data_IF_047242611577
#
_entry.id   IF_047242611577
#
_cell.length_a   1.000
_cell.length_b   1.000
_cell.length_c   1.000
_cell.angle_alpha   90.00
_cell.angle_beta   90.00
_cell.angle_gamma   90.00
#
_symmetry.space_group_name_H-M   'P 1'
#
loop_
_entity.id
_entity.type
_entity.pdbx_description
1 polymer ?
#
# COMPACT_ATOMS: atom_id res chain seq x y z
N UNK A 1 4.92 32.96 -9.35
CA UNK A 1 5.02 31.66 -10.11
C UNK A 1 3.97 30.61 -9.63
N UNK A 2 3.33 29.90 -10.67
CA UNK A 2 2.50 29.21 -10.45
C UNK A 2 3.15 27.87 -10.08
N UNK A 3 2.74 27.09 -8.91
CA UNK A 3 3.78 25.65 -8.76
C UNK A 3 2.62 24.71 -9.47
N UNK A 4 3.01 24.26 -10.53
CA UNK A 4 2.46 23.57 -11.08
C UNK A 4 2.15 22.16 -10.28
N UNK A 5 0.76 21.93 -10.51
CA UNK A 5 0.47 20.66 -8.85
C UNK A 5 -0.02 19.00 -10.10
N UNK A 6 0.80 18.39 -10.24
CA UNK A 6 0.72 17.05 -10.77
C UNK A 6 -0.64 16.70 -10.14
N UNK A 7 -1.55 16.13 -11.55
CA UNK A 7 -2.47 15.72 -11.11
C UNK A 7 -2.55 13.94 -11.58
N UNK A 8 -2.19 13.19 -10.42
CA UNK A 8 -2.53 11.74 -10.68
C UNK A 8 -3.57 10.89 -10.27
N UNK A 9 -4.08 10.01 -11.25
CA UNK A 9 -5.28 8.73 -10.39
C UNK A 9 -4.53 7.34 -9.59
N UNK A 10 -5.25 7.34 -9.07
CA UNK A 10 -4.60 6.46 -7.57
C UNK A 10 -5.80 5.73 -8.07
N UNK A 11 -4.99 4.31 -8.86
CA UNK A 11 -5.70 2.96 -9.00
C UNK A 11 -6.81 2.40 -7.67
N UNK A 12 -7.09 3.23 -6.83
CA UNK A 12 -7.84 2.61 -5.70
C UNK A 12 -9.09 2.41 -5.53
N UNK A 13 -9.99 2.31 -5.38
CA UNK A 13 -11.66 2.54 -3.41
C UNK A 13 -11.15 2.75 -2.49
N UNK A 14 -10.20 1.88 -2.08
CA UNK A 14 -9.57 1.64 -0.49
C UNK A 14 -9.25 3.17 0.13
N UNK A 15 -9.96 3.89 1.05
CA UNK A 15 -10.17 5.22 1.48
C UNK A 15 -8.97 5.70 1.93
N UNK A 16 -9.08 4.38 2.84
CA UNK A 16 -7.78 4.06 4.27
C UNK A 16 -6.06 4.42 2.93
N UNK A 17 -5.88 3.58 1.66
CA UNK A 17 -4.89 3.85 1.04
C UNK A 17 -5.00 4.85 0.11
N UNK A 18 -6.02 5.70 -0.41
CA UNK A 18 -5.77 6.75 -0.92
C UNK A 18 -5.38 8.06 0.29
N UNK A 19 -6.03 8.38 1.65
CA UNK A 19 -5.51 8.88 2.82
C UNK A 19 -4.15 8.82 3.08
N UNK A 20 -3.18 8.00 3.05
CA UNK A 20 -2.07 7.60 3.35
C UNK A 20 -1.10 8.23 2.53
N UNK A 21 -1.52 7.62 1.25
CA UNK A 21 -1.16 8.39 -0.38
C UNK A 21 -0.88 10.10 -0.33
N UNK A 22 -1.68 10.42 0.40
CA UNK A 22 -2.10 11.84 0.06
C UNK A 22 -0.92 12.48 1.01
N UNK A 23 -1.05 11.97 1.78
CA UNK A 23 -0.23 12.90 3.25
C UNK A 23 1.49 12.21 2.82
N UNK A 24 1.51 11.32 1.88
CA UNK A 24 2.85 10.58 1.84
C UNK A 24 3.58 11.54 0.69
N UNK A 25 2.65 11.63 -0.57
CA UNK A 25 3.18 12.40 -1.53
C UNK A 25 2.93 14.14 -0.97
N UNK A 26 2.23 14.46 -0.55
CA UNK A 26 2.13 16.15 0.28
C UNK A 26 1.92 16.47 -0.85
N UNK A 27 2.45 18.08 -0.41
CA UNK A 27 1.80 19.05 -1.51
C UNK A 27 2.59 19.31 -3.02
N UNK A 28 1.84 19.43 -4.07
CA UNK A 28 2.40 19.84 -5.38
C UNK A 28 1.63 18.33 -5.72
N UNK A 29 1.00 17.35 -5.31
CA UNK A 29 0.29 16.45 -5.93
C UNK A 29 -0.81 15.95 -5.78
N UNK A 30 -1.49 16.60 -6.83
CA UNK A 30 -3.51 16.19 -6.89
C UNK A 30 -3.90 14.48 -7.21
N UNK A 31 -4.14 13.76 -5.98
CA UNK A 31 -4.45 12.72 -5.86
C UNK A 31 -6.24 12.62 -6.56
N UNK A 32 -6.31 12.18 -7.75
CA UNK A 32 -7.59 11.63 -8.25
C UNK A 32 -7.97 10.40 -8.23
N UNK A 33 -9.24 10.06 -7.70
CA UNK A 33 -9.89 8.49 -7.86
C UNK A 33 -10.13 8.28 -9.46
N UNK A 34 -10.24 6.66 -9.30
CA UNK A 34 -11.19 6.18 -10.79
C UNK A 34 -12.53 7.11 -11.02
N UNK A 35 -13.19 7.14 -10.00
CA UNK A 35 -14.16 7.96 -10.13
C UNK A 35 -14.33 9.48 -10.39
N UNK A 36 -12.94 10.44 -10.16
CA UNK A 36 -13.27 11.70 -10.70
C UNK A 36 -12.88 11.47 -12.21
N UNK A 37 -12.21 10.34 -12.53
CA UNK A 37 -12.05 10.21 -14.28
C UNK A 37 -13.87 9.59 -14.73
N UNK A 38 -14.82 9.20 -14.39
CA UNK A 38 -15.76 8.81 -14.85
C UNK A 38 -15.79 7.39 -14.85
N UNK A 39 -14.27 6.90 -14.59
CA UNK A 39 -14.01 4.99 -15.07
C UNK A 39 -14.41 4.19 -13.82
N UNK A 40 -15.58 3.41 -14.44
CA UNK A 40 -16.28 2.17 -14.14
C UNK A 40 -15.68 1.29 -13.62
N UNK A 41 -15.63 0.12 -13.17
CA UNK A 41 -14.81 -1.17 -13.03
C UNK A 41 -13.65 -1.07 -12.38
N UNK A 42 -13.30 -2.24 -11.93
CA UNK A 42 -11.80 -2.65 -11.62
C UNK A 42 -11.05 -3.54 -12.58
N UNK A 43 -9.53 -3.56 -12.43
CA UNK A 43 -9.10 -4.52 -12.87
C UNK A 43 -9.06 -5.88 -12.24
N UNK A 44 -8.94 -7.18 -13.11
CA UNK A 44 -9.05 -8.13 -12.43
C UNK A 44 -7.71 -8.52 -12.28
N UNK A 45 -7.28 -8.64 -10.63
CA UNK A 45 -5.97 -9.21 -10.22
C UNK A 45 -5.94 -10.61 -10.72
N UNK A 46 -5.63 -11.06 -11.50
CA UNK A 46 -4.69 -12.35 -12.22
C UNK A 46 -3.39 -12.83 -12.22
N UNK A 47 -2.26 -12.02 -11.87
CA UNK A 47 -1.60 -11.75 -11.23
C UNK A 47 -0.97 -12.59 -10.26
N UNK A 48 0.66 -13.48 -10.50
CA UNK A 48 1.07 -14.43 -9.74
C UNK A 48 1.98 -13.58 -8.30
N UNK A 49 1.80 -12.40 -8.72
CA UNK A 49 2.85 -11.33 -7.48
C UNK A 49 2.49 -10.44 -7.33
N UNK A 50 2.34 -9.28 -6.61
CA UNK A 50 2.11 -8.21 -6.18
C UNK A 50 2.42 -6.86 -7.25
N UNK A 51 3.74 -6.93 -7.98
CA UNK A 51 3.95 -6.34 -9.09
C UNK A 51 3.13 -6.53 -10.04
N UNK A 52 2.73 -7.74 -10.66
CA UNK A 52 2.02 -8.46 -11.68
C UNK A 52 0.54 -7.69 -11.27
N UNK A 53 -0.06 -7.44 -10.20
CA UNK A 53 -1.29 -7.20 -10.34
C UNK A 53 -1.23 -5.84 -9.84
N UNK A 54 0.06 -4.94 -9.09
CA UNK A 54 0.05 -3.62 -9.33
C UNK A 54 0.22 -3.28 -10.67
N UNK A 55 0.91 -3.36 -11.44
CA UNK A 55 0.56 -3.08 -12.69
C UNK A 55 -0.56 -3.51 -13.48
N UNK A 56 -1.40 -4.44 -13.83
CA UNK A 56 -2.81 -4.71 -14.52
C UNK A 56 -3.73 -3.77 -13.49
N UNK A 57 -3.58 -3.60 -12.32
CA UNK A 57 -4.25 -2.19 -12.05
C UNK A 57 -4.36 -0.85 -12.50
N UNK A 58 -2.94 -0.88 -12.48
CA UNK A 58 -2.53 0.80 -13.13
C UNK A 58 -2.72 1.06 -14.61
N UNK A 59 -2.35 -0.17 -15.64
CA UNK A 59 -2.55 -0.63 -16.64
C UNK A 59 -4.18 -0.04 -17.42
N UNK A 60 -4.72 -0.82 -16.49
CA UNK A 60 -6.50 -0.60 -16.55
C UNK A 60 -6.94 0.78 -16.77
N UNK A 61 -6.62 1.24 -15.63
CA UNK A 61 -6.95 2.79 -15.23
C UNK A 61 -5.99 3.71 -16.53
N UNK A 62 -4.41 3.47 -16.97
CA UNK A 62 -3.83 4.49 -17.74
C UNK A 62 -5.05 4.26 -19.21
N UNK A 63 -5.17 2.87 -20.08
CA UNK A 63 -6.06 2.30 -20.93
C UNK A 63 -7.17 3.09 -21.08
N UNK A 64 -7.88 3.79 -20.13
CA UNK A 64 -9.29 4.78 -20.00
C UNK A 64 -9.00 5.73 -20.12
N UNK A 65 -7.71 6.64 -19.47
CA UNK A 65 -7.61 7.67 -19.49
C UNK A 65 -6.92 8.21 -20.44
N UNK A 66 -5.99 7.23 -20.83
CA UNK A 66 -5.12 7.75 -22.01
C UNK A 66 -5.02 6.99 -23.49
N UNK A 67 -5.76 5.61 -23.41
CA UNK A 67 -5.86 4.69 -24.95
C UNK A 67 -6.88 4.93 -25.71
N UNK A 68 -7.63 5.72 -25.60
CA UNK A 68 -8.39 6.90 -26.71
C UNK A 68 -7.69 8.15 -27.34
N UNK A 69 -6.45 8.45 -26.73
CA UNK A 69 -6.14 9.02 -27.60
C UNK A 69 -6.15 9.23 -29.10
N UNK A 70 -6.29 8.48 -29.50
CA UNK A 70 -6.23 8.19 -31.55
C UNK A 70 -7.33 8.26 -31.92
N UNK A 71 -8.53 8.33 -30.99
CA UNK A 71 -10.04 9.08 -31.50
C UNK A 71 -10.48 10.27 -30.94
N UNK A 72 -10.78 11.39 -31.67
CA UNK A 72 -11.28 12.45 -31.03
C UNK A 72 -12.54 12.27 -30.61
N UNK A 73 -13.22 13.25 -29.40
CA UNK A 73 -14.41 13.43 -29.19
C UNK A 73 -15.32 12.61 -28.73
N UNK A 74 -14.80 12.69 -27.19
CA UNK A 74 -16.27 12.39 -26.11
C UNK A 74 -15.39 12.79 -24.84
N UNK A 75 -16.25 13.48 -24.17
CA UNK A 75 -16.51 14.07 -22.83
C UNK A 75 -15.14 13.48 -22.25
N UNK A 76 -14.96 12.42 -22.31
CA UNK A 76 -13.37 11.84 -21.43
C UNK A 76 -12.11 12.92 -21.84
N UNK A 77 -12.56 13.08 -23.19
CA UNK A 77 -11.24 14.18 -23.83
C UNK A 77 -10.64 15.12 -22.70
N UNK A 78 -12.16 15.88 -21.65
CA UNK A 78 -11.54 16.65 -20.69
C UNK A 78 -10.53 15.92 -19.68
N UNK A 79 -10.86 14.61 -19.66
CA UNK A 79 -10.48 14.41 -17.90
C UNK A 79 -9.17 14.31 -18.33
N UNK A 80 -9.00 13.48 -19.50
CA UNK A 80 -7.37 13.09 -20.16
C UNK A 80 -6.51 14.12 -19.88
N UNK A 81 -6.68 15.39 -20.70
CA UNK A 81 -6.30 16.20 -20.41
C UNK A 81 -5.36 17.36 -19.13
N UNK A 82 -6.22 16.85 -18.30
CA UNK A 82 -5.82 17.31 -16.84
C UNK A 82 -4.86 15.90 -15.99
N UNK A 83 -4.78 15.19 -16.21
CA UNK A 83 -3.81 14.21 -15.87
C UNK A 83 -2.68 13.75 -15.79
N UNK A 84 -1.62 13.55 -15.39
CA UNK A 84 -0.51 13.51 -15.55
C UNK A 84 0.17 11.86 -15.61
N UNK A 85 -0.07 11.36 -14.88
CA UNK A 85 0.70 9.50 -14.42
C UNK A 85 -1.14 8.99 -14.06
N UNK A 86 -0.62 7.58 -13.84
CA UNK A 86 -1.47 6.56 -13.04
C UNK A 86 -0.76 6.30 -12.17
N UNK A 87 -0.91 5.53 -11.09
CA UNK A 87 -0.51 4.81 -10.24
C UNK A 87 -1.49 4.03 -9.52
N UNK A 88 -0.57 2.49 -9.09
CA UNK A 88 -1.54 1.58 -8.33
C UNK A 88 -0.88 0.83 -7.82
N UNK A 89 -1.25 0.34 -6.39
CA UNK A 89 -0.58 -0.18 -5.09
C UNK A 89 -1.07 -1.66 -5.24
N UNK A 90 -0.21 -2.63 -5.33
CA UNK A 90 -0.89 -4.18 -4.40
C UNK A 90 -0.14 -4.35 -3.44
N UNK A 91 -0.48 -4.95 -2.26
CA UNK A 91 -0.11 -4.91 -0.94
C UNK A 91 -0.64 -6.39 -0.34
N UNK A 92 0.16 -6.77 0.89
CA UNK A 92 -0.03 -7.97 1.16
C UNK A 92 0.66 -8.30 2.66
N UNK A 93 0.29 -9.40 2.65
CA UNK A 93 1.20 -9.49 4.09
C UNK A 93 1.56 -11.26 4.08
N UNK A 94 3.32 -11.21 4.03
CA UNK A 94 3.85 -12.24 4.04
C UNK A 94 4.46 -13.47 5.21
N UNK A 95 3.81 -14.43 5.51
CA UNK A 95 4.51 -15.32 6.72
C UNK A 95 5.40 -15.94 6.58
N UNK A 96 6.65 -16.04 6.83
CA UNK A 96 7.70 -17.03 6.61
C UNK A 96 7.19 -18.57 7.13
N UNK A 97 6.58 -19.02 8.49
CA UNK A 97 6.40 -20.40 8.84
C UNK A 97 4.80 -20.72 8.17
N UNK A 98 4.59 -20.04 7.01
CA UNK A 98 3.04 -20.43 6.32
C UNK A 98 3.98 -20.06 4.66
N UNK A 99 5.24 -20.48 4.50
CA UNK A 99 5.45 -20.27 2.90
C UNK A 99 5.01 -19.28 2.10
N UNK A 100 5.12 -17.96 3.38
CA UNK A 100 4.79 -16.23 2.58
C UNK A 100 3.30 -16.41 2.16
N UNK A 101 2.47 -17.62 2.38
CA UNK A 101 0.73 -17.09 3.26
C UNK A 101 0.57 -15.53 3.86
N UNK A 102 -0.62 -14.91 3.89
CA UNK A 102 -1.45 -15.44 2.73
C UNK A 102 -0.96 -14.84 1.26
N UNK A 103 -0.16 -13.76 1.55
CA UNK A 103 0.61 -12.94 -0.06
C UNK A 103 -0.03 -12.42 -0.59
N UNK A 104 -0.40 -12.42 -2.18
CA UNK A 104 -1.65 -11.98 -2.64
C UNK A 104 -3.02 -11.90 -3.02
N UNK A 105 -3.09 -12.88 -1.68
CA UNK A 105 -4.63 -13.30 -0.91
C UNK A 105 -5.21 -12.56 0.22
N UNK A 106 -4.08 -11.53 0.71
CA UNK A 106 -4.25 -11.22 1.73
C UNK A 106 -5.72 -10.80 2.34
N UNK A 107 -6.09 -10.08 1.27
CA UNK A 107 -7.28 -9.10 1.58
C UNK A 107 -8.70 -10.52 1.35
N UNK A 108 -8.71 -11.59 1.09
CA UNK A 108 -9.43 -12.57 0.81
C UNK A 108 -8.77 -14.17 1.45
N UNK A 109 -7.96 -13.85 2.64
CA UNK A 109 -7.60 -15.25 3.14
C UNK A 109 -8.15 -15.96 3.76
N UNK A 110 -9.59 -15.73 4.31
CA UNK A 110 -10.32 -16.50 5.07
C UNK A 110 -11.47 -16.88 4.07
N UNK A 111 -11.84 -15.75 2.99
CA UNK A 111 -12.80 -16.24 2.00
C UNK A 111 -12.98 -14.81 0.98
N UNK A 112 -13.43 -14.82 0.58
CA UNK A 112 -13.98 -13.57 -0.76
C UNK A 112 -14.89 -12.15 -0.27
N UNK A 113 -15.73 -12.43 1.24
CA UNK A 113 -16.27 -11.69 2.16
C UNK A 113 -15.06 -10.19 2.60
N UNK A 114 -13.61 -10.35 2.20
CA UNK A 114 -12.74 -9.60 2.45
C UNK A 114 -12.95 -9.16 4.05
N UNK A 115 -13.19 -10.06 5.31
CA UNK A 115 -13.34 -9.85 6.70
C UNK A 115 -11.82 -10.06 7.43
N UNK A 116 -11.61 -9.25 7.76
CA UNK A 116 -10.05 -9.08 8.33
C UNK A 116 -10.31 -9.28 9.82
N UNK A 117 -11.88 -9.63 10.56
CA UNK A 117 -11.22 -10.39 11.64
C UNK A 117 -10.99 -11.82 11.25
N UNK A 118 -12.03 -12.46 10.71
CA UNK A 118 -11.94 -13.65 9.70
C UNK A 118 -10.27 -13.86 9.30
N UNK A 119 -9.86 -13.25 8.85
CA UNK A 119 -8.65 -13.58 8.09
C UNK A 119 -7.18 -13.59 9.34
N UNK A 120 -7.37 -12.58 10.06
CA UNK A 120 -6.65 -12.61 11.41
C UNK A 120 -6.65 -14.04 12.31
N UNK A 121 -7.97 -14.74 12.66
CA UNK A 121 -8.13 -15.45 13.11
C UNK A 121 -7.82 -17.05 12.31
N UNK A 122 -7.95 -16.80 11.13
CA UNK A 122 -7.15 -17.88 10.08
C UNK A 122 -5.62 -17.91 10.40
N UNK A 123 -4.76 -16.75 10.61
CA UNK A 123 -3.59 -16.76 10.38
C UNK A 123 -3.26 -17.54 11.93
N UNK A 124 -3.68 -16.68 12.74
CA UNK A 124 -3.65 -16.96 13.94
C UNK A 124 -3.16 -18.66 14.03
N UNK A 125 -4.56 -19.51 13.91
CA UNK A 125 -5.31 -20.52 13.82
C UNK A 125 -3.88 -21.33 13.38
N UNK A 126 -3.46 -21.33 11.63
CA UNK A 126 -2.84 -21.78 11.05
C UNK A 126 -1.09 -21.79 11.58
N UNK A 127 -0.83 -20.26 12.33
CA UNK A 127 0.36 -20.58 12.73
C UNK A 127 1.10 -21.60 14.36
N UNK A 128 -0.53 -21.02 14.69
CA UNK A 128 -0.86 -22.61 15.45
C UNK A 128 0.00 -23.97 15.18
N UNK A 129 -1.37 -24.17 14.76
CA UNK A 129 -0.87 -25.75 13.22
C UNK A 129 0.39 -26.04 13.08
N UNK A 130 1.09 -24.76 12.13
CA UNK A 130 2.76 -24.88 11.76
C UNK A 130 3.37 -24.76 12.90
N UNK A 131 3.13 -24.73 14.57
CA UNK A 131 3.95 -24.96 15.69
C UNK A 131 4.93 -23.71 15.93
N UNK A 132 4.28 -22.65 15.21
CA UNK A 132 4.87 -21.22 15.52
C UNK A 132 4.74 -20.52 16.97
N UNK A 133 5.73 -21.72 17.68
CA UNK A 133 5.69 -21.17 19.10
C UNK A 133 5.99 -19.97 20.03
N UNK A 134 7.26 -19.86 18.91
CA UNK A 134 7.47 -18.47 19.59
C UNK A 134 7.58 -17.06 18.65
N UNK A 135 7.80 -16.18 18.91
CA UNK A 135 7.87 -14.56 18.55
C UNK A 135 8.98 -14.66 17.12
N UNK A 136 10.28 -15.61 17.35
CA UNK A 136 10.85 -15.69 15.74
C UNK A 136 10.81 -16.57 14.83
N UNK A 137 9.61 -17.72 15.21
CA UNK A 137 8.17 -18.58 14.40
C UNK A 137 7.67 -18.29 13.74
N UNK A 138 7.71 -16.71 13.74
CA UNK A 138 6.53 -15.84 13.44
C UNK A 138 6.68 -14.52 12.70
N UNK A 139 8.12 -14.70 11.73
CA UNK A 139 8.25 -13.90 11.32
C UNK A 139 7.60 -13.06 9.91
N UNK A 140 7.64 -11.76 9.80
CA UNK A 140 6.30 -11.84 8.43
C UNK A 140 6.79 -10.62 7.85
N UNK A 141 6.33 -10.01 6.89
CA UNK A 141 6.40 -8.71 6.59
C UNK A 141 5.36 -8.47 5.72
N UNK A 142 5.21 -7.00 5.89
CA UNK A 142 4.03 -6.57 4.56
C UNK A 142 4.88 -5.84 3.65
N UNK A 143 4.51 -6.03 2.55
CA UNK A 143 4.70 -6.03 1.18
C UNK A 143 4.33 -4.51 0.24
N UNK A 144 4.20 -3.72 -0.42
CA UNK A 144 3.80 -3.20 -1.13
C UNK A 144 4.26 -2.64 -2.20
N UNK A 145 4.12 -2.95 -3.34
CA UNK A 145 4.52 -2.95 -4.88
C UNK A 145 3.97 -1.38 -5.53
N UNK A 146 4.17 -0.79 -5.83
CA UNK A 146 3.66 0.40 -6.60
C UNK A 146 3.84 0.02 -8.10
N UNK A 147 2.74 0.43 -8.89
CA UNK A 147 3.41 0.61 -10.11
C UNK A 147 3.03 2.02 -10.87
N UNK A 148 3.59 2.68 -11.14
CA UNK A 148 3.65 4.07 -11.91
C UNK A 148 3.58 4.54 -13.36
N UNK A 149 2.72 5.01 -13.90
CA UNK A 149 2.52 5.07 -15.68
C UNK A 149 2.47 6.25 -16.11
N UNK A 150 3.55 7.05 -16.31
CA UNK A 150 3.06 8.30 -16.74
C UNK A 150 2.09 8.83 -18.16
N UNK A 151 1.40 9.49 -18.67
CA UNK A 151 0.97 9.77 -20.08
C UNK A 151 2.20 9.36 -21.06
N UNK A 152 2.92 9.84 -21.29
CA UNK A 152 4.04 9.17 -22.62
C UNK A 152 3.98 7.43 -22.50
N UNK A 153 3.38 6.87 -21.32
CA UNK A 153 3.65 5.18 -21.32
C UNK A 153 4.83 4.90 -20.53
N UNK A 154 5.93 6.23 -20.17
CA UNK A 154 6.93 5.67 -19.15
C UNK A 154 6.33 4.55 -17.74
N UNK A 155 7.28 3.67 -17.51
CA UNK A 155 6.81 2.78 -16.45
C UNK A 155 7.74 3.00 -15.33
N UNK A 156 7.17 3.46 -14.25
CA UNK A 156 7.99 2.67 -12.77
C UNK A 156 7.62 1.60 -12.06
N UNK A 157 8.06 1.06 -10.91
CA UNK A 157 7.78 0.11 -10.01
C UNK A 157 9.15 0.45 -9.02
N UNK A 158 8.24 0.15 -7.96
CA UNK A 158 8.60 0.52 -6.31
C UNK A 158 8.05 -0.45 -5.79
N UNK A 159 9.13 -0.74 -4.57
CA UNK A 159 9.07 -2.10 -3.61
C UNK A 159 8.89 -1.47 -2.73
N UNK A 160 8.15 -1.61 -1.34
CA UNK A 160 8.74 -1.20 0.46
C UNK A 160 7.97 -2.03 0.70
N UNK A 161 8.85 -2.64 2.16
CA UNK A 161 8.39 -3.88 2.80
C UNK A 161 8.60 -3.16 4.42
N UNK A 162 7.75 -3.61 5.07
CA UNK A 162 8.16 -3.46 7.06
C UNK A 162 7.96 -4.32 7.72
N UNK A 163 9.64 -5.12 7.88
CA UNK A 163 9.90 -6.64 8.73
C UNK A 163 9.06 -6.59 10.12
N UNK A 164 8.39 -7.37 10.38
CA UNK A 164 7.70 -8.05 11.97
C UNK A 164 7.80 -9.29 11.94
N UNK A 165 6.30 -9.52 13.41
CA UNK A 165 6.32 -10.78 13.37
C UNK A 165 4.71 -10.63 13.59
N UNK A 166 4.25 -11.72 13.90
CA UNK A 166 2.94 -12.35 13.89
C UNK A 166 2.83 -12.32 15.20
N UNK A 167 1.74 -11.76 16.01
CA UNK A 167 1.46 -11.91 17.55
C UNK A 167 1.05 -12.52 17.88
N UNK A 168 0.58 -13.46 19.29
CA UNK A 168 -0.11 -14.11 19.73
C UNK A 168 -1.59 -14.42 19.48
N UNK A 169 -2.08 -12.98 19.89
CA UNK A 169 -3.25 -12.65 20.09
C UNK A 169 -3.60 -11.25 19.15
N UNK A 170 -4.86 -10.93 19.04
CA UNK A 170 -5.01 -9.29 19.01
C UNK A 170 -5.10 -8.36 20.07
N UNK A 171 -4.22 -7.11 19.35
CA UNK A 171 -3.76 -6.00 20.43
C UNK A 171 -4.05 -5.01 19.61
N UNK A 172 -5.04 -3.97 20.56
CA UNK A 172 -4.87 -2.71 19.44
C UNK A 172 -6.89 -2.02 19.32
N UNK A 173 -6.67 -1.28 18.16
CA UNK A 173 -7.89 -1.13 17.90
C UNK A 173 -7.84 0.01 16.62
N UNK A 174 -6.93 0.63 16.64
CA UNK A 174 -6.61 1.30 15.28
C UNK A 174 -5.85 0.73 14.33
N UNK A 175 -5.48 1.73 13.07
CA UNK A 175 -5.26 0.74 11.94
C UNK A 175 -6.22 0.01 10.88
N UNK A 176 -5.56 -0.85 10.20
CA UNK A 176 -6.96 -1.91 9.83
C UNK A 176 -6.39 -2.84 9.11
N UNK A 177 -6.65 -3.55 8.37
CA UNK A 177 -6.48 -4.81 8.42
C UNK A 177 -6.25 -5.53 8.69
N UNK A 178 -4.54 -6.22 9.08
CA UNK A 178 -3.77 -7.23 9.49
C UNK A 178 -3.10 -6.72 10.77
N UNK A 179 -3.25 -5.02 11.28
CA UNK A 179 -2.19 -4.19 11.95
C UNK A 179 -2.36 -4.87 13.65
N UNK A 180 -4.10 -5.42 13.95
CA UNK A 180 -3.99 -5.99 15.42
C UNK A 180 -3.14 -7.48 15.77
N UNK A 181 -2.27 -7.83 14.37
CA UNK A 181 -1.44 -9.09 15.27
C UNK A 181 -0.53 -8.58 14.57
N UNK A 182 0.22 -7.78 13.59
CA UNK A 182 1.29 -7.43 13.69
C UNK A 182 2.53 -6.28 14.22
N UNK A 183 3.44 -6.78 15.10
CA UNK A 183 4.57 -6.16 15.18
C UNK A 183 5.76 -6.23 14.99
N UNK A 184 6.01 -4.38 14.29
CA UNK A 184 7.00 -4.21 13.39
C UNK A 184 8.55 -4.60 14.00
N UNK A 185 9.81 -4.98 13.99
CA UNK A 185 10.80 -5.06 14.75
C UNK A 185 11.44 -3.58 15.11
N UNK A 186 12.34 -3.90 16.10
CA UNK A 186 13.11 -2.48 16.55
C UNK A 186 13.82 -1.82 15.67
N UNK A 187 14.15 -2.72 14.44
CA UNK A 187 15.20 -2.30 13.71
C UNK A 187 13.90 -1.01 13.09
N UNK A 188 12.75 -1.63 12.26
CA UNK A 188 11.98 -0.65 11.85
C UNK A 188 11.57 0.17 12.50
N UNK A 189 11.45 0.19 13.98
CA UNK A 189 10.96 1.51 15.01
C UNK A 189 12.02 2.31 15.27
N UNK A 190 13.24 2.14 14.92
CA UNK A 190 14.31 3.02 14.81
C UNK A 190 14.65 4.05 13.85
N UNK A 191 13.51 3.77 12.69
CA UNK A 191 13.70 4.98 11.84
C UNK A 191 12.41 6.33 12.12
N UNK A 192 11.83 5.89 13.37
CA UNK A 192 11.13 6.86 13.92
C UNK A 192 11.95 7.82 14.48
N UNK A 193 13.59 7.41 14.34
CA UNK A 193 14.00 8.94 15.41
C UNK A 193 14.61 10.03 14.41
N UNK A 194 14.25 9.55 12.76
CA UNK A 194 14.43 10.37 11.88
C UNK A 194 13.17 11.41 11.71
N UNK A 195 12.06 10.67 12.62
CA UNK A 195 10.48 11.71 12.47
C UNK A 195 10.61 12.49 13.97
N UNK A 196 11.99 12.71 14.56
CA UNK A 196 12.05 13.54 15.74
C UNK A 196 11.74 12.65 16.97
N UNK A 197 11.54 11.21 17.07
CA UNK A 197 11.22 10.93 18.38
C UNK A 197 12.28 10.37 18.80
N UNK A 198 12.64 10.58 20.09
CA UNK A 198 13.67 10.17 20.91
C UNK A 198 13.71 8.90 21.27
N UNK A 199 14.78 8.00 21.39
CA UNK A 199 15.28 6.51 21.87
C UNK A 199 14.17 5.84 23.19
N UNK A 200 13.94 6.64 24.20
CA UNK A 200 12.86 6.31 25.10
C UNK A 200 11.54 6.32 24.53
N UNK A 201 10.64 6.90 23.30
CA UNK A 201 9.39 6.76 23.10
C UNK A 201 9.71 5.97 22.22
N UNK A 202 10.43 5.42 21.19
CA UNK A 202 10.56 4.05 20.27
C UNK A 202 10.82 2.95 21.34
N UNK A 203 11.33 3.07 22.35
CA UNK A 203 11.60 1.79 23.20
C UNK A 203 10.32 1.48 23.85
N UNK A 204 9.31 2.26 24.13
CA UNK A 204 7.85 1.92 24.69
C UNK A 204 6.77 1.76 23.53
N UNK A 205 7.30 2.05 22.30
CA UNK A 205 6.22 1.34 21.16
C UNK A 205 7.12 -0.44 20.82
N UNK A 206 7.84 -0.72 21.45
CA UNK A 206 8.83 -1.73 21.00
C UNK A 206 7.33 -2.84 21.55
N UNK A 207 7.77 -4.32 20.49
CA UNK A 207 6.46 -5.17 21.37
C UNK A 207 5.30 -4.76 20.95
N UNK A 208 5.12 -3.63 20.83
CA UNK A 208 3.36 -2.78 20.53
C UNK A 208 3.03 -3.36 18.47
N UNK A 209 1.98 -4.05 18.95
CA UNK A 209 1.11 -3.94 17.72
C UNK A 209 1.02 -2.61 16.64
N UNK A 210 1.12 -2.85 15.29
CA UNK A 210 0.75 -1.31 14.87
C UNK A 210 -0.36 -0.44 14.50
N UNK A 211 -1.99 -1.65 15.19
CA UNK A 211 -2.86 -1.10 15.84
C UNK A 211 -2.54 -0.34 17.27
N UNK A 212 -1.78 -0.74 17.75
CA UNK A 212 -1.61 0.06 19.29
C UNK A 212 -0.43 1.42 18.85
N UNK A 213 -0.18 1.55 17.56
CA UNK A 213 0.99 2.47 17.42
C UNK A 213 0.22 3.93 16.30
N UNK A 214 0.36 5.06 17.08
CA UNK A 214 -0.56 6.07 16.75
C UNK A 214 -0.10 6.32 14.97
N UNK A 215 -1.12 6.70 14.40
CA UNK A 215 -1.50 6.64 12.98
C UNK A 215 -0.12 7.25 12.24
N UNK A 216 -0.15 8.76 12.51
CA UNK A 216 0.88 9.50 12.23
C UNK A 216 2.40 8.92 11.73
N UNK A 217 2.69 8.38 13.11
CA UNK A 217 3.83 7.33 14.18
C UNK A 217 4.24 5.87 12.31
N UNK A 218 3.23 5.51 12.39
CA UNK A 218 2.98 3.98 11.64
C UNK A 218 3.26 4.91 10.27
N UNK A 219 2.57 5.33 9.64
CA UNK A 219 2.70 5.92 8.61
C UNK A 219 3.70 6.46 8.11
N UNK A 220 5.18 6.73 9.27
CA UNK A 220 6.48 6.85 8.82
C UNK A 220 7.28 5.70 8.51
N UNK A 221 7.04 4.71 8.95
CA UNK A 221 7.33 3.09 9.02
C UNK A 221 6.81 2.26 8.03
N UNK A 222 5.40 2.70 7.52
CA UNK A 222 4.61 1.78 6.74
C UNK A 222 5.55 1.42 5.73
N UNK A 223 4.70 0.20 4.97
CA UNK A 223 5.96 -0.80 3.39
C UNK A 223 5.00 0.68 2.65
N UNK A 224 3.97 0.71 2.79
CA UNK A 224 3.40 2.20 1.82
C UNK A 224 4.42 3.22 1.24
N UNK A 225 4.78 3.84 2.69
CA UNK A 225 5.58 4.96 2.78
C UNK A 225 6.69 4.59 2.23
N UNK A 226 7.89 3.88 2.54
CA UNK A 226 8.57 2.75 1.78
C UNK A 226 9.01 2.99 0.24
N UNK A 227 7.79 2.34 -0.25
CA UNK A 227 7.04 1.84 -1.79
C UNK A 227 6.94 3.49 -2.29
N UNK A 228 6.28 4.59 -1.43
CA UNK A 228 5.66 6.08 -2.70
C UNK A 228 7.13 7.24 -1.94
N UNK A 229 7.60 7.11 -0.95
CA UNK A 229 8.37 7.97 -1.16
C UNK A 229 9.43 8.06 -2.01
N UNK A 230 10.27 7.12 -3.04
CA UNK A 230 10.85 7.25 -4.41
C UNK A 230 10.05 7.41 -5.50
N UNK A 231 8.74 7.18 -5.15
CA UNK A 231 7.58 8.40 -6.12
C UNK A 231 8.25 9.79 -6.13
N UNK A 232 7.20 10.32 -5.08
CA UNK A 232 7.65 11.89 -5.04
C UNK A 232 9.17 12.25 -5.88
N UNK A 233 10.17 11.63 -5.47
CA UNK A 233 11.10 11.93 -6.10
C UNK A 233 11.31 12.12 -7.78
N UNK A 234 10.72 10.81 -7.82
CA UNK A 234 10.67 10.86 -9.38
C UNK A 234 9.46 11.77 -10.20
N UNK A 235 8.46 11.97 -9.53
CA UNK A 235 7.53 13.02 -9.78
C UNK A 235 8.09 14.63 -9.82
N UNK A 236 9.51 14.89 -9.37
CA UNK A 236 10.07 16.24 -9.53
C UNK A 236 11.07 16.10 -10.67
N UNK A 237 11.58 14.90 -11.04
CA UNK A 237 13.19 14.56 -11.84
C UNK A 237 12.38 14.39 -13.22
N UNK A 238 11.13 14.24 -13.62
CA UNK A 238 10.74 14.51 -15.06
C UNK A 238 9.96 15.85 -15.22
N UNK A 239 10.15 16.98 -15.10
CA UNK A 239 9.56 18.40 -15.29
C UNK A 239 10.40 18.52 -16.52
#
# INVERSE_FOLDING_TARGET
MYEYTMRIVFATQNKGKLREAADILGEGVELLTPQDCEIEGEAEETGATFAENSFLKAKYIWDRVFGNMASPKNAADHASDLVDAVFADDSGLEVDALGGEPGIYTARYAGNDKNFTDNMDKLLFNLKKAGADTLEDRKARFRCVVTLIFRDGKKFVYDGSLEGHISFSKAGCGGFGYDPVFIPTDDELSALTSGGLSKTEIRELSGKTLAEIPEHLKNLISHRFKALQPVSGTLHTDK
#
